data_IF_495184989598
#
_entry.id   IF_495184989598
#
_cell.length_a   1.000
_cell.length_b   1.000
_cell.length_c   1.000
_cell.angle_alpha   90.00
_cell.angle_beta   90.00
_cell.angle_gamma   90.00
#
_symmetry.space_group_name_H-M   'P 1'
#
loop_
_entity.id
_entity.type
_entity.pdbx_description
1 polymer ?
#
# COMPACT_ATOMS: atom_id res chain seq x y z
N UNK A 1 9.91 21.89 -27.30
CA UNK A 1 10.99 22.70 -28.05
C UNK A 1 10.91 21.92 -29.16
N UNK A 2 11.22 22.80 -30.76
CA UNK A 2 11.68 21.98 -31.81
C UNK A 2 13.42 21.53 -32.04
N UNK A 3 13.42 20.50 -32.80
CA UNK A 3 14.68 19.82 -33.15
C UNK A 3 16.03 21.77 -33.54
N UNK A 4 16.93 21.50 -32.23
CA UNK A 4 18.04 22.64 -33.50
C UNK A 4 18.89 22.63 -34.77
N UNK A 5 18.72 21.24 -35.42
CA UNK A 5 19.22 21.26 -36.49
C UNK A 5 18.13 21.52 -37.81
N UNK A 6 16.77 20.65 -37.26
CA UNK A 6 16.25 20.30 -38.91
C UNK A 6 15.03 20.85 -38.27
N UNK A 7 14.27 21.83 -37.25
CA UNK A 7 13.77 22.66 -37.06
C UNK A 7 12.23 22.09 -37.17
N UNK A 8 12.12 20.67 -37.56
CA UNK A 8 10.73 20.24 -38.15
C UNK A 8 10.07 19.22 -36.98
N UNK A 9 11.33 17.98 -36.34
CA UNK A 9 10.91 17.21 -35.39
C UNK A 9 11.02 18.02 -33.77
N UNK A 10 10.22 17.45 -32.76
CA UNK A 10 10.39 17.71 -31.69
C UNK A 10 11.75 17.46 -30.86
N UNK A 11 12.00 18.05 -30.15
CA UNK A 11 13.58 17.47 -29.34
C UNK A 11 12.98 16.84 -28.15
N UNK A 12 14.03 15.82 -28.17
CA UNK A 12 13.68 14.30 -27.14
C UNK A 12 15.01 14.30 -26.06
N UNK A 13 16.16 15.10 -27.12
CA UNK A 13 17.98 15.00 -26.15
C UNK A 13 17.90 16.24 -26.25
N UNK A 14 18.38 16.43 -24.90
CA UNK A 14 18.97 17.69 -24.89
C UNK A 14 20.51 17.86 -24.02
N UNK A 15 20.94 18.60 -24.50
CA UNK A 15 22.63 18.57 -24.42
C UNK A 15 22.83 20.26 -23.48
N UNK A 16 24.28 20.20 -22.77
CA UNK A 16 24.65 21.99 -22.27
C UNK A 16 25.85 21.97 -22.88
N UNK A 17 25.68 22.97 -23.79
CA UNK A 17 27.27 23.61 -24.71
C UNK A 17 27.16 24.75 -23.50
N UNK A 18 28.80 24.01 -22.91
CA UNK A 18 29.66 25.54 -22.67
C UNK A 18 30.22 26.12 -23.61
N UNK A 19 30.20 27.79 -23.79
CA UNK A 19 30.88 28.67 -24.24
C UNK A 19 32.46 29.14 -23.63
N UNK A 20 33.37 29.36 -23.84
CA UNK A 20 34.46 29.98 -23.09
C UNK A 20 34.49 30.72 -22.24
N UNK A 21 33.31 31.71 -22.58
CA UNK A 21 32.65 32.57 -21.45
C UNK A 21 32.09 31.87 -20.52
N UNK A 22 31.79 30.92 -19.76
CA UNK A 22 31.25 30.21 -19.10
C UNK A 22 29.32 29.68 -19.43
N UNK A 23 28.79 30.44 -20.38
CA UNK A 23 27.63 30.92 -20.32
C UNK A 23 27.35 29.50 -20.91
N UNK A 24 26.00 28.83 -20.15
CA UNK A 24 25.75 27.54 -20.98
C UNK A 24 24.33 27.56 -21.72
N UNK A 25 24.28 27.54 -22.99
CA UNK A 25 23.29 26.71 -23.86
C UNK A 25 22.28 26.10 -23.54
N UNK A 26 21.60 25.21 -23.59
CA UNK A 26 20.67 24.07 -23.82
C UNK A 26 20.22 23.95 -25.27
N UNK A 27 21.04 23.26 -26.17
CA UNK A 27 20.40 22.72 -27.33
C UNK A 27 19.83 20.87 -27.53
N UNK A 28 18.46 21.46 -28.35
CA UNK A 28 17.99 20.20 -28.14
C UNK A 28 17.54 19.48 -29.56
N UNK A 29 17.89 18.41 -29.49
CA UNK A 29 18.24 17.67 -30.86
C UNK A 29 16.93 16.12 -30.76
N UNK A 30 16.31 16.56 -31.83
CA UNK A 30 15.55 15.32 -32.48
C UNK A 30 16.40 13.80 -32.43
N UNK A 31 15.69 12.69 -32.36
CA UNK A 31 16.38 11.49 -32.10
C UNK A 31 16.87 10.99 -33.64
N UNK A 32 17.16 11.35 -35.13
CA UNK A 32 17.69 11.55 -36.08
C UNK A 32 18.60 12.03 -36.44
N UNK A 33 18.51 13.86 -35.79
CA UNK A 33 19.96 14.66 -35.70
C UNK A 33 20.98 14.38 -34.39
N UNK A 34 20.68 13.76 -33.83
CA UNK A 34 21.27 13.30 -32.39
C UNK A 34 22.26 11.81 -32.74
N UNK A 35 21.62 11.24 -33.45
CA UNK A 35 21.78 9.91 -34.17
C UNK A 35 23.16 10.73 -34.95
N UNK A 36 22.71 11.51 -35.93
CA UNK A 36 23.79 11.40 -37.24
C UNK A 36 24.62 12.70 -36.51
N UNK A 37 24.59 12.98 -35.19
CA UNK A 37 25.85 13.42 -34.37
C UNK A 37 26.81 13.07 -33.77
N UNK A 38 26.60 11.73 -33.08
CA UNK A 38 27.18 10.82 -32.97
C UNK A 38 26.90 11.33 -30.99
N UNK A 39 25.78 11.79 -31.11
CA UNK A 39 24.96 11.75 -29.94
C UNK A 39 23.81 10.77 -29.77
N UNK A 40 24.15 9.63 -28.79
CA UNK A 40 23.39 8.40 -28.70
C UNK A 40 23.45 7.96 -27.15
N UNK A 41 22.29 8.33 -26.74
CA UNK A 41 21.97 8.42 -25.26
C UNK A 41 22.26 7.38 -24.41
N UNK A 42 21.98 6.21 -25.52
CA UNK A 42 21.95 4.53 -24.89
C UNK A 42 23.16 3.97 -24.88
N UNK A 43 24.57 4.46 -25.61
CA UNK A 43 25.76 4.70 -25.52
C UNK A 43 26.28 4.81 -24.15
N UNK A 44 25.94 5.99 -23.42
CA UNK A 44 26.25 6.40 -22.12
C UNK A 44 25.89 5.86 -21.03
N UNK A 45 24.66 4.68 -21.42
CA UNK A 45 23.65 4.19 -20.46
C UNK A 45 24.57 3.01 -20.58
N UNK A 46 24.75 2.20 -21.54
CA UNK A 46 25.40 1.02 -21.94
C UNK A 46 26.88 1.08 -20.85
N UNK A 47 27.52 2.02 -21.29
CA UNK A 47 28.85 2.28 -20.59
C UNK A 47 28.74 1.61 -18.97
N UNK A 48 27.67 2.49 -18.54
CA UNK A 48 27.37 2.33 -17.29
C UNK A 48 26.48 1.13 -16.64
N UNK A 49 25.97 0.08 -17.45
CA UNK A 49 25.36 -1.20 -17.12
C UNK A 49 25.55 -2.10 -17.81
N UNK A 50 26.66 -2.15 -18.65
CA UNK A 50 27.30 -3.58 -18.97
C UNK A 50 26.88 -4.42 -20.44
N UNK A 51 25.65 -3.65 -20.93
CA UNK A 51 24.89 -4.18 -22.22
C UNK A 51 25.79 -4.13 -23.30
N UNK A 52 26.04 -5.50 -24.48
CA UNK A 52 26.62 -5.42 -25.18
C UNK A 52 25.52 -4.62 -26.29
N UNK A 53 26.65 -4.40 -27.39
CA UNK A 53 26.03 -3.82 -28.57
C UNK A 53 24.95 -4.20 -29.24
N UNK A 54 24.75 -5.71 -29.78
CA UNK A 54 23.95 -6.11 -29.66
C UNK A 54 22.12 -6.19 -29.36
N UNK A 55 22.62 -6.30 -28.20
CA UNK A 55 21.36 -5.88 -26.80
C UNK A 55 20.46 -4.32 -27.34
N UNK A 56 21.75 -3.07 -27.27
CA UNK A 56 21.76 -2.05 -27.63
C UNK A 56 20.78 -1.51 -28.81
N UNK A 57 21.10 -2.44 -30.13
CA UNK A 57 20.37 -2.03 -31.46
C UNK A 57 18.81 -2.77 -31.45
N UNK A 58 19.08 -3.83 -30.66
CA UNK A 58 17.59 -4.53 -30.91
C UNK A 58 16.25 -3.61 -29.72
N UNK A 59 17.09 -2.87 -28.85
CA UNK A 59 16.14 -1.77 -28.15
C UNK A 59 16.01 -0.69 -28.83
N UNK A 60 17.13 -0.56 -29.81
CA UNK A 60 17.00 1.40 -30.38
C UNK A 60 15.70 0.53 -31.32
N UNK A 61 15.25 -0.67 -32.02
CA UNK A 61 14.35 -1.02 -33.05
C UNK A 61 13.26 -1.03 -32.13
N UNK A 62 13.05 -1.30 -31.26
CA UNK A 62 11.80 -1.52 -30.24
C UNK A 62 11.50 0.01 -30.18
N UNK A 63 11.95 0.60 -29.80
CA UNK A 63 12.17 2.42 -29.24
C UNK A 63 11.72 2.88 -30.83
N UNK A 64 12.00 3.08 -31.90
CA UNK A 64 12.00 3.18 -33.04
C UNK A 64 10.39 2.67 -33.56
N UNK A 65 9.91 1.66 -33.61
CA UNK A 65 8.51 0.78 -33.58
C UNK A 65 7.78 1.79 -32.84
N UNK A 66 8.05 2.01 -31.47
CA UNK A 66 6.86 1.98 -30.70
C UNK A 66 6.97 3.90 -30.76
N UNK A 67 7.98 4.04 -31.54
CA UNK A 67 7.76 5.92 -31.92
C UNK A 67 6.77 5.90 -33.28
N UNK A 68 6.84 4.55 -33.42
CA UNK A 68 6.19 5.36 -35.07
C UNK A 68 5.09 5.12 -35.04
N UNK A 69 4.38 4.10 -34.21
CA UNK A 69 2.95 3.49 -33.46
C UNK A 69 2.19 5.12 -32.77
N UNK A 70 2.90 5.97 -31.94
CA UNK A 70 2.22 7.07 -30.98
C UNK A 70 2.43 8.33 -32.14
N UNK A 71 3.07 8.18 -33.25
CA UNK A 71 3.18 9.41 -34.29
C UNK A 71 2.17 9.36 -35.26
N UNK A 72 1.17 8.03 -35.60
CA UNK A 72 0.20 7.88 -36.31
C UNK A 72 -0.61 8.33 -35.58
N UNK A 73 -1.08 8.74 -34.29
CA UNK A 73 -2.17 8.36 -33.81
C UNK A 73 -3.34 9.75 -33.03
N UNK A 74 -1.83 10.83 -33.06
CA UNK A 74 -2.25 12.11 -32.13
C UNK A 74 -2.13 13.13 -33.23
N UNK A 75 -3.71 13.95 -33.36
CA UNK A 75 -3.88 15.28 -34.03
C UNK A 75 -3.05 16.76 -33.63
N UNK A 76 -2.55 16.93 -34.85
CA UNK A 76 -1.85 18.19 -34.10
C UNK A 76 -2.38 19.32 -33.09
N UNK A 77 -3.99 19.49 -32.77
CA UNK A 77 -4.45 19.60 -31.96
C UNK A 77 -4.78 19.32 -30.35
N UNK A 78 -4.36 17.92 -30.00
CA UNK A 78 -3.91 17.55 -29.02
C UNK A 78 -2.65 17.76 -28.26
N UNK A 79 -1.34 18.24 -28.98
CA UNK A 79 0.06 18.37 -28.82
C UNK A 79 -0.06 19.86 -27.89
N UNK A 80 -1.47 20.26 -27.99
CA UNK A 80 -1.28 22.06 -27.27
C UNK A 80 -1.00 21.67 -25.54
N UNK A 81 -2.24 20.42 -25.60
CA UNK A 81 -2.79 20.50 -24.33
C UNK A 81 -1.58 19.32 -23.21
N UNK A 82 -0.49 18.96 -23.58
CA UNK A 82 0.61 18.07 -22.76
C UNK A 82 1.56 19.13 -22.34
N UNK A 83 1.02 20.55 -21.93
CA UNK A 83 2.43 21.11 -21.19
C UNK A 83 2.18 20.61 -19.71
N UNK A 84 2.87 20.02 -18.83
CA UNK A 84 2.59 19.49 -17.54
C UNK A 84 3.24 18.21 -17.23
N UNK A 85 3.41 17.09 -18.15
CA UNK A 85 3.71 16.01 -17.63
C UNK A 85 4.74 15.45 -18.73
N UNK A 86 6.04 16.05 -17.72
CA UNK A 86 6.98 14.77 -18.60
C UNK A 86 7.09 13.49 -18.49
N UNK A 87 6.09 13.15 -19.63
CA UNK A 87 6.92 11.80 -19.75
C UNK A 87 7.80 10.95 -19.62
N UNK A 88 7.74 9.92 -18.39
CA UNK A 88 8.87 9.20 -17.47
C UNK A 88 9.15 8.02 -18.48
N UNK A 89 10.04 8.74 -18.94
CA UNK A 89 11.10 7.94 -20.30
C UNK A 89 11.69 6.74 -19.04
N UNK A 90 11.44 6.93 -17.76
CA UNK A 90 12.05 5.86 -16.80
C UNK A 90 11.48 4.99 -16.50
N UNK A 91 10.74 4.65 -16.21
CA UNK A 91 9.32 3.65 -16.57
C UNK A 91 8.83 2.78 -17.80
N UNK A 92 9.24 3.21 -18.80
CA UNK A 92 9.40 2.22 -20.66
C UNK A 92 10.47 1.98 -20.20
N UNK A 93 11.87 2.23 -20.03
CA UNK A 93 13.04 1.72 -19.61
C UNK A 93 13.17 0.09 -18.71
N UNK A 94 12.45 0.42 -17.72
CA UNK A 94 12.52 -0.44 -16.50
C UNK A 94 11.34 -2.14 -16.80
N UNK A 95 10.56 -1.16 -17.90
CA UNK A 95 9.63 -2.72 -18.49
C UNK A 95 10.38 -2.63 -19.63
N UNK A 96 11.11 -2.65 -20.14
CA UNK A 96 11.99 -3.13 -21.58
C UNK A 96 13.38 -3.88 -20.87
N UNK A 97 13.78 -3.72 -19.45
CA UNK A 97 14.77 -4.23 -18.96
C UNK A 97 14.89 -5.49 -18.14
N UNK A 98 13.53 -5.62 -17.72
CA UNK A 98 13.14 -6.43 -16.99
C UNK A 98 12.39 -7.79 -18.11
N UNK A 99 13.43 -7.95 -18.52
CA UNK A 99 13.69 -9.36 -19.60
C UNK A 99 14.05 -10.78 -18.86
N UNK A 100 12.99 -11.59 -19.13
CA UNK A 100 12.68 -13.09 -19.28
C UNK A 100 13.97 -13.72 -20.21
N UNK A 101 14.38 -14.65 -19.71
CA UNK A 101 15.34 -15.65 -20.66
C UNK A 101 14.83 -16.21 -21.35
N UNK A 102 15.49 -16.72 -22.24
CA UNK A 102 15.05 -17.09 -23.87
C UNK A 102 15.35 -18.48 -23.31
N UNK A 103 14.69 -19.44 -24.28
CA UNK A 103 14.92 -20.46 -25.00
C UNK A 103 14.64 -20.79 -26.47
N UNK A 104 15.83 -20.88 -27.88
CA UNK A 104 15.37 -20.44 -29.08
C UNK A 104 14.38 -21.80 -29.42
N UNK A 105 14.17 -21.91 -30.50
CA UNK A 105 14.20 -22.20 -32.04
C UNK A 105 13.15 -22.32 -32.61
N UNK A 106 13.00 -21.67 -33.96
CA UNK A 106 12.75 -22.16 -35.58
C UNK A 106 11.64 -22.35 -35.78
N UNK A 107 11.08 -22.11 -36.44
CA UNK A 107 10.34 -22.55 -38.34
C UNK A 107 9.20 -23.88 -38.50
N UNK A 108 8.14 -23.48 -38.57
CA UNK A 108 7.54 -23.08 -40.01
C UNK A 108 5.89 -23.12 -40.22
N UNK A 109 5.56 -22.86 -41.06
CA UNK A 109 3.80 -22.03 -41.48
C UNK A 109 3.18 -23.94 -41.42
N UNK A 110 1.74 -23.87 -40.58
CA UNK A 110 0.79 -24.35 -41.87
C UNK A 110 -0.20 -24.17 -40.77
N UNK A 111 -1.42 -23.70 -41.22
CA UNK A 111 -2.64 -23.68 -41.41
C UNK A 111 -3.51 -24.96 -40.78
N UNK A 112 -4.45 -25.17 -39.76
CA UNK A 112 -5.18 -25.50 -39.24
C UNK A 112 -5.93 -24.69 -37.87
N UNK A 113 -7.39 -25.09 -38.28
CA UNK A 113 -8.26 -24.50 -37.13
C UNK A 113 -8.07 -25.94 -36.01
N UNK A 114 -7.93 -25.29 -34.78
CA UNK A 114 -8.17 -26.35 -33.76
C UNK A 114 -8.59 -25.43 -32.15
N UNK A 115 -9.41 -25.37 -32.05
CA UNK A 115 -10.04 -24.30 -30.25
C UNK A 115 -9.09 -24.08 -29.44
N UNK A 116 -8.59 -22.76 -29.20
CA UNK A 116 -7.33 -22.72 -28.27
C UNK A 116 -8.06 -22.46 -27.35
N UNK A 117 -7.80 -23.58 -26.15
CA UNK A 117 -7.70 -23.33 -24.79
C UNK A 117 -7.03 -22.40 -24.64
N UNK A 118 -7.92 -21.73 -23.73
CA UNK A 118 -7.06 -20.18 -23.40
C UNK A 118 -6.51 -20.78 -21.71
N UNK A 119 -5.40 -20.56 -21.71
CA UNK A 119 -4.16 -20.73 -20.09
C UNK A 119 -4.84 -19.50 -19.79
N UNK A 120 -5.09 -19.39 -18.30
CA UNK A 120 -5.01 -18.42 -17.62
C UNK A 120 -4.20 -17.58 -17.71
N UNK A 121 -4.63 -15.88 -18.18
CA UNK A 121 -3.79 -15.82 -17.99
C UNK A 121 -3.18 -14.69 -16.61
N UNK A 122 -2.13 -15.27 -15.98
CA UNK A 122 -1.54 -14.62 -14.99
C UNK A 122 -2.06 -13.94 -14.67
N UNK A 123 -3.00 -13.18 -13.85
CA UNK A 123 -3.63 -11.99 -13.31
C UNK A 123 -2.44 -10.89 -12.05
N UNK A 124 -2.27 -9.59 -13.03
CA UNK A 124 -1.04 -8.89 -12.64
C UNK A 124 -1.91 -8.76 -10.91
N UNK A 125 -1.16 -8.68 -10.25
CA UNK A 125 -1.50 -8.66 -9.12
C UNK A 125 -1.68 -6.88 -8.79
N UNK A 126 -2.80 -6.93 -8.02
CA UNK A 126 -3.43 -5.80 -7.68
C UNK A 126 -2.66 -4.51 -6.95
N UNK A 127 -2.77 -3.51 -6.82
CA UNK A 127 -2.31 -2.64 -5.51
C UNK A 127 -2.48 -2.91 -4.78
N UNK A 128 -4.10 -3.17 -4.39
CA UNK A 128 -3.92 -3.28 -3.03
C UNK A 128 -3.84 -5.30 -2.43
N UNK A 129 -3.36 -6.14 -3.15
CA UNK A 129 -2.57 -7.19 -3.15
C UNK A 129 -1.00 -7.13 -3.00
N UNK A 130 -1.00 -5.66 -3.49
CA UNK A 130 0.89 -5.74 -3.14
C UNK A 130 1.38 -4.85 -1.74
N UNK A 131 0.20 -4.01 -1.71
CA UNK A 131 0.22 -3.41 -0.56
C UNK A 131 -0.35 -3.63 0.65
N UNK A 132 -1.30 -4.36 0.90
CA UNK A 132 -2.28 -4.71 1.55
C UNK A 132 -2.95 -5.90 1.87
N UNK A 133 -3.28 -5.90 3.70
CA UNK A 133 -3.68 -7.67 3.46
C UNK A 133 -5.01 -7.32 3.82
N UNK A 134 -5.78 -8.45 3.14
CA UNK A 134 -7.26 -8.86 2.77
C UNK A 134 -7.47 -9.39 3.97
N UNK A 135 -7.86 -8.83 5.19
CA UNK A 135 -8.83 -9.49 6.34
C UNK A 135 -9.87 -10.60 6.00
N UNK A 136 -10.76 -9.43 4.93
CA UNK A 136 -12.17 -10.39 5.02
C UNK A 136 -12.02 -11.98 4.39
N UNK A 137 -11.00 -12.25 3.69
CA UNK A 137 -9.78 -13.35 2.98
C UNK A 137 -9.80 -14.06 4.27
N UNK A 138 -8.53 -13.30 5.28
CA UNK A 138 -7.91 -14.05 6.73
C UNK A 138 -9.03 -14.91 7.12
N UNK A 139 -10.16 -13.84 7.28
CA UNK A 139 -11.25 -14.31 8.05
C UNK A 139 -12.23 -15.49 8.02
N UNK A 140 -11.92 -15.73 6.33
CA UNK A 140 -12.58 -16.45 5.61
C UNK A 140 -12.01 -17.92 6.30
N UNK A 141 -10.47 -17.76 5.78
CA UNK A 141 -9.78 -18.83 6.08
C UNK A 141 -9.27 -19.48 7.76
N UNK A 142 -10.29 -18.49 8.42
CA UNK A 142 -10.00 -19.14 9.97
C UNK A 142 -8.40 -18.29 10.21
N UNK A 143 -7.61 -17.63 9.52
CA UNK A 143 -6.26 -17.37 9.68
C UNK A 143 -6.47 -15.97 11.00
N UNK A 144 -7.45 -15.47 11.53
CA UNK A 144 -7.61 -14.32 11.81
C UNK A 144 -8.56 -14.90 13.73
N UNK A 145 -7.71 -14.53 14.51
CA UNK A 145 -8.11 -14.97 16.09
C UNK A 145 -9.00 -14.25 16.34
N UNK A 146 -10.45 -14.52 16.72
CA UNK A 146 -11.52 -14.24 17.51
C UNK A 146 -11.16 -13.16 18.57
N UNK A 147 -12.14 -12.06 18.08
CA UNK A 147 -12.14 -10.23 18.94
C UNK A 147 -13.03 -10.52 19.98
N UNK A 148 -12.71 -10.40 21.38
CA UNK A 148 -13.21 -10.65 22.56
C UNK A 148 -13.39 -8.99 22.95
N UNK A 149 -14.42 -9.09 23.55
CA UNK A 149 -14.70 -7.76 24.53
C UNK A 149 -14.55 -6.61 23.72
N UNK A 150 -14.75 -6.25 22.60
CA UNK A 150 -14.81 -4.87 21.23
C UNK A 150 -16.28 -5.23 21.02
N UNK A 151 -16.95 -5.62 21.10
CA UNK A 151 -18.71 -6.13 20.51
C UNK A 151 -18.93 -4.55 20.52
N UNK A 152 -19.13 -3.60 21.28
CA UNK A 152 -19.75 -2.55 21.29
C UNK A 152 -19.11 -1.63 19.86
N UNK A 153 -17.51 -1.73 20.38
CA UNK A 153 -16.93 -0.69 19.20
C UNK A 153 -16.83 -1.36 17.88
N UNK A 154 -16.91 -2.20 17.37
CA UNK A 154 -17.62 -3.38 16.24
C UNK A 154 -19.13 -2.90 15.50
N UNK A 155 -19.82 -3.22 16.83
CA UNK A 155 -21.05 -2.82 16.71
C UNK A 155 -21.31 -1.34 15.60
N UNK A 156 -20.32 -0.25 16.31
CA UNK A 156 -20.47 1.04 16.40
C UNK A 156 -19.45 1.31 14.94
N UNK A 157 -18.42 0.92 14.66
CA UNK A 157 -18.01 0.67 13.60
C UNK A 157 -19.09 0.69 12.29
N UNK A 158 -19.47 -0.91 12.43
CA UNK A 158 -20.51 -1.14 11.38
C UNK A 158 -22.11 -0.33 11.31
N UNK A 159 -22.25 0.13 12.12
CA UNK A 159 -23.18 0.94 12.51
C UNK A 159 -22.59 2.60 11.56
N UNK A 160 -21.91 3.05 11.81
CA UNK A 160 -20.70 4.35 10.69
C UNK A 160 -20.66 4.04 9.95
N UNK A 161 -20.34 2.93 9.39
CA UNK A 161 -20.20 2.65 7.81
C UNK A 161 -21.13 2.12 6.94
N UNK A 162 -22.57 2.58 7.72
CA UNK A 162 -23.57 1.98 7.18
C UNK A 162 -24.71 3.04 6.84
N UNK A 163 -23.81 4.17 7.35
CA UNK A 163 -24.50 5.63 7.51
C UNK A 163 -24.43 5.91 5.78
N UNK A 164 -25.39 7.33 5.43
CA UNK A 164 -24.90 7.90 4.32
C UNK A 164 -24.18 9.13 4.41
N UNK A 165 -24.02 9.71 5.33
CA UNK A 165 -23.25 11.00 5.60
C UNK A 165 -21.96 10.62 6.82
N UNK A 166 -20.84 10.98 6.69
CA UNK A 166 -19.76 10.69 7.69
C UNK A 166 -19.54 9.05 8.08
N UNK A 167 -19.45 8.25 6.78
CA UNK A 167 -19.28 7.13 7.15
C UNK A 167 -18.41 6.40 6.98
N UNK A 168 -17.38 7.11 7.77
CA UNK A 168 -15.93 6.32 7.69
C UNK A 168 -15.26 7.13 9.34
N UNK A 169 -15.46 5.61 10.25
CA UNK A 169 -15.23 5.15 11.26
C UNK A 169 -13.39 5.92 11.61
N UNK A 170 -13.10 6.29 12.60
CA UNK A 170 -11.87 6.68 13.27
C UNK A 170 -11.93 5.82 14.53
N UNK A 171 -11.18 4.99 14.25
CA UNK A 171 -10.75 4.46 15.74
C UNK A 171 -9.96 5.33 16.49
N UNK A 172 -10.20 5.97 17.93
CA UNK A 172 -9.03 7.00 18.53
C UNK A 172 -8.71 6.85 20.02
N UNK A 173 -8.02 5.84 20.25
CA UNK A 173 -6.96 5.26 22.04
C UNK A 173 -5.92 4.99 21.54
N UNK A 174 -5.22 5.11 23.13
CA UNK A 174 -4.06 4.54 23.27
C UNK A 174 -3.29 4.02 22.24
N UNK A 175 -2.29 3.86 22.22
CA UNK A 175 -1.41 2.12 21.56
C UNK A 175 -1.87 1.32 22.63
N UNK A 176 -1.88 0.25 22.11
CA UNK A 176 -2.02 -1.65 22.89
C UNK A 176 -3.93 -1.45 23.03
N UNK A 177 -4.47 -0.57 23.17
CA UNK A 177 -6.12 -1.19 23.72
C UNK A 177 -6.43 -1.51 22.97
N UNK A 178 -6.32 -2.17 21.45
CA UNK A 178 -6.66 -3.43 20.40
C UNK A 178 -7.40 -2.31 19.39
N UNK A 179 -7.30 -1.22 18.84
CA UNK A 179 -7.74 -0.52 17.66
C UNK A 179 -7.52 -1.14 16.69
N UNK A 180 -6.29 -2.04 15.99
CA UNK A 180 -6.58 -3.17 15.02
C UNK A 180 -6.90 -4.27 15.16
N UNK A 181 -7.39 -4.71 16.44
CA UNK A 181 -8.36 -5.77 16.48
C UNK A 181 -9.56 -5.56 16.09
N UNK A 182 -10.48 -4.59 16.26
CA UNK A 182 -11.73 -3.84 16.21
C UNK A 182 -11.82 -4.39 14.37
N UNK A 183 -10.88 -3.96 13.97
CA UNK A 183 -10.61 -3.92 11.86
C UNK A 183 -11.31 -5.72 12.00
N UNK A 184 -10.14 -6.37 12.58
CA UNK A 184 -10.43 -7.57 12.55
C UNK A 184 -11.60 -8.31 12.90
N UNK A 185 -12.05 -7.91 13.86
CA UNK A 185 -13.32 -7.88 14.16
C UNK A 185 -14.65 -7.64 13.25
N UNK A 186 -14.45 -6.47 12.39
CA UNK A 186 -15.30 -6.24 11.49
C UNK A 186 -14.96 -7.35 10.31
N UNK A 187 -13.86 -7.67 9.94
CA UNK A 187 -13.73 -8.35 9.08
C UNK A 187 -14.01 -9.58 9.17
N UNK A 188 -14.27 -10.49 10.11
CA UNK A 188 -14.71 -11.76 10.69
C UNK A 188 -16.48 -11.80 10.74
N UNK A 189 -16.94 -10.17 10.85
CA UNK A 189 -18.44 -10.42 11.46
C UNK A 189 -18.82 -10.55 9.37
N UNK A 190 -17.72 -9.67 9.13
CA UNK A 190 -18.58 -10.06 7.69
C UNK A 190 -18.15 -10.82 6.56
N UNK A 191 -17.38 -11.73 6.65
CA UNK A 191 -17.04 -12.94 6.71
C UNK A 191 -18.02 -13.99 7.28
N UNK A 192 -18.79 -13.55 8.24
CA UNK A 192 -19.71 -14.59 9.05
C UNK A 192 -21.35 -14.10 8.06
N UNK A 193 -21.33 -13.00 7.51
CA UNK A 193 -22.19 -12.34 7.30
C UNK A 193 -23.07 -11.78 8.45
N UNK A 194 -22.88 -11.67 9.72
CA UNK A 194 -23.12 -10.76 10.78
C UNK A 194 -23.48 -9.23 10.47
N UNK A 195 -23.52 -8.98 9.10
CA UNK A 195 -23.62 -7.69 9.20
C UNK A 195 -24.61 -7.23 8.27
N UNK A 196 -25.14 -5.74 8.21
CA UNK A 196 -25.96 -5.12 7.29
C UNK A 196 -26.14 -5.40 5.86
N UNK A 197 -27.07 -5.65 5.15
CA UNK A 197 -27.17 -5.86 3.93
C UNK A 197 -26.05 -5.11 2.79
N UNK A 198 -26.05 -3.70 3.19
CA UNK A 198 -24.97 -2.44 2.73
C UNK A 198 -23.36 -3.21 2.38
N UNK A 199 -23.05 -3.87 3.55
CA UNK A 199 -21.51 -4.55 4.12
C UNK A 199 -21.30 -5.96 4.00
N UNK A 200 -22.52 -6.87 3.26
CA UNK A 200 -22.61 -8.08 3.12
C UNK A 200 -21.35 -8.66 2.29
N UNK A 201 -21.15 -7.46 1.03
CA UNK A 201 -20.26 -7.85 0.32
C UNK A 201 -18.92 -7.13 0.30
N UNK A 202 -19.00 -6.67 0.85
CA UNK A 202 -17.55 -5.80 1.13
C UNK A 202 -16.34 -6.57 1.79
N UNK A 203 -15.11 -6.09 1.28
CA UNK A 203 -14.06 -6.84 1.98
C UNK A 203 -12.84 -5.55 2.56
N UNK A 204 -12.46 -6.05 3.61
CA UNK A 204 -11.83 -4.89 4.67
C UNK A 204 -10.03 -5.25 4.09
N UNK A 205 -9.56 -4.51 3.73
CA UNK A 205 -8.22 -4.47 3.49
C UNK A 205 -6.82 -3.51 4.41
N UNK A 206 -6.45 -4.42 5.10
CA UNK A 206 -5.53 -3.30 5.57
C UNK A 206 -4.16 -3.18 4.99
N UNK A 207 -4.37 -1.72 4.56
CA UNK A 207 -2.94 -0.98 4.13
C UNK A 207 -1.68 -1.12 5.17
N UNK A 208 -0.73 -1.95 4.60
CA UNK A 208 0.76 -1.76 4.97
C UNK A 208 1.40 -0.58 4.99
N UNK A 209 1.00 0.72 5.28
CA UNK A 209 1.80 1.92 4.94
C UNK A 209 3.40 2.07 4.83
N UNK A 210 4.30 0.87 5.47
CA UNK A 210 5.59 0.55 5.12
C UNK A 210 6.13 0.20 3.81
N UNK A 211 5.33 -0.59 3.12
CA UNK A 211 5.48 -1.26 2.00
C UNK A 211 4.87 -0.29 0.84
N UNK A 212 3.86 0.21 1.26
CA UNK A 212 3.75 1.73 0.54
C UNK A 212 4.75 2.56 0.72
N UNK A 213 5.31 3.15 1.14
CA UNK A 213 6.15 4.20 1.41
C UNK A 213 7.77 3.40 0.80
N UNK A 214 7.87 2.10 1.38
CA UNK A 214 9.59 1.66 0.84
C UNK A 214 9.88 1.59 0.02
N UNK A 215 11.39 2.19 -0.50
CA UNK A 215 11.78 2.26 -1.90
C UNK A 215 10.80 3.68 -2.65
N UNK A 216 10.14 4.46 -2.25
CA UNK A 216 9.82 5.42 -2.75
C UNK A 216 11.48 6.72 -2.53
N UNK A 217 12.17 7.27 -3.59
CA UNK A 217 12.61 8.52 -3.38
C UNK A 217 12.45 9.89 -3.19
N UNK A 218 11.23 9.50 -4.25
CA UNK A 218 10.40 11.09 -4.55
C UNK A 218 9.25 10.99 -4.02
N UNK A 219 8.67 12.26 -3.61
CA UNK A 219 7.16 12.38 -3.16
C UNK A 219 6.20 11.48 -4.29
N UNK A 220 6.50 12.33 -5.59
CA UNK A 220 5.47 11.07 -6.54
C UNK A 220 4.89 10.19 -6.90
N UNK A 221 6.56 9.51 -5.84
CA UNK A 221 6.38 7.82 -6.62
C UNK A 221 5.02 7.46 -5.34
N UNK A 222 5.76 7.67 -4.14
CA UNK A 222 4.16 7.43 -2.72
C UNK A 222 2.77 8.29 -3.15
N UNK A 223 2.70 9.22 -3.72
CA UNK A 223 1.07 9.79 -4.20
C UNK A 223 0.79 8.74 -5.45
N UNK A 224 2.14 8.80 -6.30
CA UNK A 224 1.27 7.82 -7.28
C UNK A 224 0.69 6.41 -6.82
N UNK A 225 1.37 5.75 -6.01
CA UNK A 225 0.91 4.24 -5.30
C UNK A 225 -0.13 4.85 -4.59
N UNK A 226 -0.22 5.64 -4.02
CA UNK A 226 -1.48 5.92 -3.05
C UNK A 226 -2.94 6.25 -3.77
N UNK A 227 -2.55 6.74 -4.66
CA UNK A 227 -3.91 7.06 -6.08
C UNK A 227 -3.77 5.96 -6.79
N UNK A 228 -2.83 5.15 -7.46
CA UNK A 228 -3.14 3.96 -8.01
C UNK A 228 -4.60 2.88 -6.92
N UNK A 229 -4.15 2.38 -5.58
CA UNK A 229 -4.74 1.85 -4.76
C UNK A 229 -6.41 2.52 -4.30
N UNK A 230 -6.48 4.31 -4.18
CA UNK A 230 -7.59 4.76 -4.77
C UNK A 230 -8.39 4.55 -5.56
N UNK A 231 -8.07 4.51 -6.34
CA UNK A 231 -8.80 4.16 -7.93
C UNK A 231 -8.94 2.52 -8.09
N UNK A 232 -8.18 1.63 -7.77
CA UNK A 232 -8.80 0.92 -7.62
C UNK A 232 -9.57 0.49 -6.47
N UNK A 233 -9.74 1.10 -5.43
CA UNK A 233 -10.97 0.97 -4.35
C UNK A 233 -12.37 1.96 -5.03
N UNK A 234 -12.33 2.54 -5.72
CA UNK A 234 -12.92 3.37 -6.58
C UNK A 234 -14.16 2.72 -7.69
N UNK A 235 -12.92 1.72 -8.53
CA UNK A 235 -13.68 1.15 -9.71
C UNK A 235 -14.06 -0.51 -9.14
N UNK A 236 -14.05 -0.99 -7.71
CA UNK A 236 -14.39 -2.05 -7.12
C UNK A 236 -15.44 -2.07 -6.46
N UNK A 237 -15.72 -0.45 -5.80
CA UNK A 237 -16.45 -0.36 -4.95
C UNK A 237 -17.26 -1.21 -3.14
N UNK A 238 -16.38 -2.31 -3.55
CA UNK A 238 -16.88 -3.30 -2.37
C UNK A 238 -15.48 -2.84 -1.53
N UNK A 239 -14.44 -2.64 -1.28
CA UNK A 239 -13.29 -2.42 -0.41
C UNK A 239 -13.11 -1.28 0.90
N UNK A 240 -13.70 -1.82 1.87
CA UNK A 240 -12.82 -1.18 3.33
C UNK A 240 -11.67 -1.07 3.57
N UNK A 241 -11.22 0.30 3.13
CA UNK A 241 -9.58 0.36 3.61
C UNK A 241 -9.56 0.75 4.89
N UNK A 242 -8.36 -0.14 5.77
CA UNK A 242 -8.38 -0.12 6.84
C UNK A 242 -6.82 0.60 6.70
N UNK A 243 -6.20 2.25 7.49
CA UNK A 243 -5.39 2.52 7.69
C UNK A 243 -4.66 2.99 9.21
N UNK A 244 -4.11 1.97 9.66
CA UNK A 244 -3.67 2.09 10.71
C UNK A 244 -2.63 3.21 10.81
N UNK A 245 -2.53 4.06 12.11
CA UNK A 245 -2.00 5.30 12.36
C UNK A 245 -2.32 6.28 10.88
N UNK A 246 -3.30 6.94 11.18
CA UNK A 246 -4.19 7.42 9.63
C UNK A 246 -3.05 8.56 9.84
N UNK A 247 -2.64 9.30 11.06
CA UNK A 247 -2.23 10.39 10.99
C UNK A 247 -1.09 10.59 10.47
N UNK A 248 0.05 9.59 10.61
CA UNK A 248 0.65 9.53 9.34
C UNK A 248 0.88 10.01 8.16
N UNK A 249 -0.15 9.84 7.47
CA UNK A 249 -0.61 9.94 6.41
C UNK A 249 -0.78 11.63 6.34
N UNK A 250 -1.47 11.91 7.22
CA UNK A 250 -2.32 13.38 7.05
C UNK A 250 -1.41 14.56 7.94
N UNK A 251 -0.74 14.32 8.84
CA UNK A 251 0.23 15.03 9.12
C UNK A 251 1.40 14.94 8.94
N UNK A 252 1.92 14.81 8.09
CA UNK A 252 3.38 14.55 7.14
C UNK A 252 3.39 16.15 6.44
N UNK A 253 2.76 17.06 6.81
CA UNK A 253 2.88 18.25 6.02
C UNK A 253 3.62 19.17 6.44
N UNK A 254 4.33 19.38 7.79
CA UNK A 254 5.09 20.43 8.36
C UNK A 254 6.63 20.37 8.05
N UNK A 255 6.64 19.72 7.43
CA UNK A 255 8.38 19.82 7.03
C UNK A 255 8.61 19.94 5.41
N UNK A 256 9.79 20.51 5.23
CA UNK A 256 9.72 20.41 3.53
C UNK A 256 9.63 19.02 2.85
N UNK A 257 10.40 17.87 3.77
CA UNK A 257 9.94 16.62 2.73
C UNK A 257 8.58 15.79 2.89
N UNK A 258 7.43 16.29 3.68
CA UNK A 258 6.29 15.45 4.31
C UNK A 258 5.56 15.06 2.84
N UNK A 259 5.79 13.21 3.20
CA UNK A 259 4.47 12.87 2.33
C UNK A 259 3.22 13.09 2.54
N UNK A 260 2.28 14.31 2.02
CA UNK A 260 0.69 14.30 1.58
C UNK A 260 -0.07 13.53 1.39
N UNK A 261 -0.41 11.99 1.83
CA UNK A 261 -1.67 11.81 0.70
C UNK A 261 -2.59 12.55 1.06
N UNK A 262 -3.19 13.16 1.89
CA UNK A 262 -4.06 13.76 2.70
C UNK A 262 -4.86 14.18 1.58
N UNK A 263 -4.44 15.15 0.77
CA UNK A 263 -4.56 15.73 -0.59
C UNK A 263 -5.19 14.78 -1.99
N UNK A 264 -4.66 13.33 -1.91
CA UNK A 264 -5.21 12.14 -2.37
C UNK A 264 -6.45 11.66 -2.09
N UNK A 265 -6.51 11.36 -0.63
CA UNK A 265 -7.51 11.50 0.22
C UNK A 265 -8.90 12.00 0.34
N UNK A 266 -8.75 13.44 1.06
CA UNK A 266 -9.59 13.90 0.83
C UNK A 266 -10.97 14.13 0.16
N UNK A 267 -10.33 14.38 -1.43
CA UNK A 267 -11.61 14.21 -2.62
C UNK A 267 -12.56 13.07 -2.43
N UNK A 268 -11.99 12.09 -2.27
CA UNK A 268 -12.21 10.66 -2.44
C UNK A 268 -13.55 10.32 -1.34
N UNK A 269 -12.84 10.85 -0.48
CA UNK A 269 -13.69 10.39 1.01
C UNK A 269 -14.81 11.83 0.97
N UNK A 270 -14.26 12.94 0.31
CA UNK A 270 -15.96 14.08 0.15
C UNK A 270 -16.77 13.36 -0.59
N UNK A 271 -16.50 12.85 -1.59
CA UNK A 271 -17.29 12.03 -3.00
C UNK A 271 -17.78 10.95 -2.43
N UNK A 272 -17.45 10.48 -1.05
CA UNK A 272 -18.15 9.00 -0.75
C UNK A 272 -17.47 7.87 -1.54
N UNK A 273 -16.37 8.02 -2.56
CA UNK A 273 -16.04 7.18 -3.22
C UNK A 273 -15.48 5.73 -2.44
N UNK A 274 -14.83 5.85 -1.54
CA UNK A 274 -14.23 5.00 -0.51
C UNK A 274 -14.57 5.32 0.64
N UNK A 275 -14.41 4.06 1.56
CA UNK A 275 -15.10 3.87 2.89
C UNK A 275 -13.47 3.63 3.69
N UNK A 276 -13.35 4.05 4.42
CA UNK A 276 -12.20 3.93 5.47
C UNK A 276 -12.15 3.98 6.71
N UNK A 277 -12.02 3.14 7.45
CA UNK A 277 -11.59 3.10 9.02
C UNK A 277 -10.00 3.11 9.02
N UNK A 278 -9.90 4.37 10.04
CA UNK A 278 -8.66 4.70 10.82
C UNK A 278 -8.45 4.88 12.08
N UNK A 279 -7.38 4.51 12.17
CA UNK A 279 -7.11 4.01 13.42
C UNK A 279 -5.98 5.33 14.07
N UNK A 280 -5.62 6.12 14.76
CA UNK A 280 -5.06 6.94 15.68
C UNK A 280 -5.34 7.22 17.22
N UNK A 281 -4.29 8.13 17.85
CA UNK A 281 -4.37 8.59 19.21
C UNK A 281 -5.40 9.86 19.49
N UNK A 282 -5.25 9.81 20.83
CA UNK A 282 -6.09 11.21 20.74
C UNK A 282 -5.89 12.88 20.44
N UNK A 283 -4.35 12.51 20.74
CA UNK A 283 -3.37 13.59 20.40
C UNK A 283 -3.41 13.55 18.97
N UNK A 284 -3.12 12.73 18.32
CA UNK A 284 -2.74 12.98 17.05
C UNK A 284 -4.55 13.61 16.45
N UNK A 285 -4.88 12.59 16.43
CA UNK A 285 -6.77 13.02 16.40
C UNK A 285 -6.80 14.57 15.94
N UNK A 286 -6.48 15.24 17.31
CA UNK A 286 -6.58 16.49 17.85
C UNK A 286 -5.96 17.27 16.94
N UNK A 287 -4.65 17.09 16.43
CA UNK A 287 -3.23 17.92 16.01
C UNK A 287 -3.80 17.79 14.53
N UNK A 288 -3.88 16.70 14.03
CA UNK A 288 -4.42 16.66 12.42
C UNK A 288 -5.59 16.60 11.87
N UNK A 289 -6.46 15.65 12.54
CA UNK A 289 -7.92 15.39 11.81
C UNK A 289 -8.23 16.46 12.22
N UNK A 290 -9.09 16.91 13.81
CA UNK A 290 -10.04 17.68 13.99
C UNK A 290 -9.66 18.97 13.61
N UNK A 291 -8.56 19.72 13.13
CA UNK A 291 -8.24 21.08 12.75
C UNK A 291 -8.32 20.97 11.59
N UNK A 292 -8.62 19.56 10.49
CA UNK A 292 -8.79 19.77 9.20
C UNK A 292 -10.06 19.70 9.10
N UNK A 293 -11.46 20.79 8.41
CA UNK A 293 -12.66 20.67 8.24
C UNK A 293 -13.00 19.89 7.21
N UNK A 294 -11.89 19.68 6.39
CA UNK A 294 -12.13 18.92 5.25
C UNK A 294 -12.56 16.74 5.71
N UNK A 295 -11.50 16.76 6.51
CA UNK A 295 -11.59 15.62 7.30
C UNK A 295 -12.61 15.26 8.61
N UNK A 296 -12.57 16.39 9.50
CA UNK A 296 -13.56 16.06 10.51
C UNK A 296 -14.73 16.21 9.78
N UNK A 297 -15.25 16.54 8.78
CA UNK A 297 -16.36 16.24 8.53
C UNK A 297 -16.90 15.27 8.00
N UNK A 298 -15.85 13.80 7.48
CA UNK A 298 -15.83 12.53 6.99
C UNK A 298 -15.34 11.52 7.71
N UNK A 299 -15.01 12.00 9.01
CA UNK A 299 -14.64 11.33 9.82
C UNK A 299 -15.22 10.76 11.38
N UNK A 300 -15.75 9.71 11.22
CA UNK A 300 -16.50 9.78 12.80
C UNK A 300 -15.63 9.41 13.72
N UNK A 301 -15.45 10.31 14.72
CA UNK A 301 -14.72 9.19 16.12
C UNK A 301 -15.15 8.31 16.38
N UNK A 302 -14.38 7.64 17.25
CA UNK A 302 -15.09 6.19 18.03
C UNK A 302 -13.98 5.68 18.90
N UNK A 303 -14.03 6.86 20.41
CA UNK A 303 -13.10 6.26 21.10
C UNK A 303 -13.28 4.59 21.75
N UNK A 304 -11.69 4.45 21.62
CA UNK A 304 -11.80 2.88 21.87
C UNK A 304 -11.03 3.36 23.27
N UNK A 305 -11.14 2.64 24.27
CA UNK A 305 -10.63 3.05 25.61
C UNK A 305 -9.92 1.52 26.26
N UNK A 306 -9.09 2.00 27.16
CA UNK A 306 -8.21 0.87 27.68
C UNK A 306 -9.72 0.09 28.44
N UNK A 307 -9.33 -1.16 28.49
CA UNK A 307 -10.00 -2.06 29.12
C UNK A 307 -10.04 -2.27 30.47
N UNK A 308 -11.80 -2.54 31.23
CA UNK A 308 -10.71 -3.24 33.03
C UNK A 308 -10.31 -3.88 33.35
N UNK A 309 -9.52 -4.26 34.42
CA UNK A 309 -8.48 -5.78 34.61
C UNK A 309 -9.58 -6.70 34.32
N UNK A 310 -10.84 -6.72 34.87
CA UNK A 310 -11.83 -7.33 34.85
C UNK A 310 -12.25 -8.35 33.24
N UNK A 311 -12.31 -7.31 32.32
CA UNK A 311 -12.49 -6.99 31.11
C UNK A 311 -11.66 -7.45 30.54
N UNK A 312 -9.86 -7.45 30.43
CA UNK A 312 -8.68 -8.24 30.03
C UNK A 312 -8.88 -9.64 30.74
N UNK A 313 -9.31 -9.67 32.15
CA UNK A 313 -9.13 -11.40 32.30
C UNK A 313 -9.83 -11.95 31.45
N UNK A 314 -11.41 -11.66 31.03
CA UNK A 314 -12.37 -12.40 30.49
C UNK A 314 -11.55 -12.51 29.05
N UNK A 315 -11.23 -11.29 28.36
CA UNK A 315 -10.90 -11.76 27.33
C UNK A 315 -9.28 -12.54 26.59
N UNK A 316 -8.51 -12.45 27.80
CA UNK A 316 -7.42 -13.47 27.71
C UNK A 316 -7.49 -15.11 28.00
N UNK A 317 -8.49 -15.19 29.12
CA UNK A 317 -9.25 -16.57 29.03
C UNK A 317 -9.74 -17.18 27.86
N UNK A 318 -10.53 -16.30 26.77
CA UNK A 318 -10.86 -16.57 25.66
C UNK A 318 -9.53 -16.76 24.34
N UNK A 319 -8.98 -15.77 24.39
CA UNK A 319 -7.63 -16.18 23.61
C UNK A 319 -6.54 -16.39 24.26
N UNK A 320 -6.64 -17.35 24.93
CA UNK A 320 -5.17 -17.90 25.79
C UNK A 320 -5.05 -18.93 24.92
N UNK A 321 -5.92 -20.18 24.37
CA UNK A 321 -6.19 -21.23 23.09
C UNK A 321 -5.04 -20.92 22.09
N UNK A 322 -4.70 -19.67 21.82
CA UNK A 322 -3.86 -19.61 20.40
C UNK A 322 -2.36 -19.42 21.15
N UNK A 323 -2.27 -18.77 22.39
CA UNK A 323 -0.69 -19.00 22.81
C UNK A 323 -0.61 -20.07 23.28
N UNK A 324 -1.53 -21.16 23.81
CA UNK A 324 -1.21 -22.48 23.72
C UNK A 324 -0.93 -23.38 23.15
N UNK A 325 -1.30 -22.95 21.77
CA UNK A 325 -1.41 -23.76 20.57
C UNK A 325 0.23 -23.81 19.91
N UNK A 326 0.61 -22.35 19.86
CA UNK A 326 1.71 -21.99 19.38
C UNK A 326 2.78 -22.12 20.30
N UNK A 327 3.06 -21.88 21.45
CA UNK A 327 3.74 -22.20 22.32
C UNK A 327 4.11 -23.61 22.71
N UNK A 328 3.36 -24.64 22.55
CA UNK A 328 2.40 -25.94 23.00
C UNK A 328 2.69 -25.77 24.67
N UNK A 329 2.43 -25.20 25.34
CA UNK A 329 2.20 -24.92 27.09
C UNK A 329 1.08 -24.57 27.41
N UNK A 330 0.72 -25.04 28.52
CA UNK A 330 -0.93 -25.26 29.37
C UNK A 330 -1.18 -23.56 30.11
N UNK A 331 -1.92 -22.86 29.68
CA UNK A 331 -1.93 -21.87 30.85
C UNK A 331 -3.72 -21.50 31.39
N UNK A 332 -2.58 -21.75 32.57
CA UNK A 332 -4.61 -21.80 33.70
C UNK A 332 -5.16 -20.21 33.91
N UNK A 333 -6.14 -20.74 34.42
CA UNK A 333 -6.74 -19.75 34.25
C UNK A 333 -6.58 -18.18 35.78
N UNK A 334 -5.77 -18.95 36.69
CA UNK A 334 -5.42 -18.46 37.63
C UNK A 334 -3.69 -17.87 37.27
N UNK A 335 -2.93 -18.23 36.37
CA UNK A 335 -1.70 -17.52 35.83
C UNK A 335 -2.27 -16.41 34.62
N UNK A 336 -3.75 -16.29 33.73
CA UNK A 336 -4.05 -15.24 33.14
C UNK A 336 -4.30 -14.32 34.48
N UNK A 337 -5.21 -14.09 35.58
CA UNK A 337 -5.55 -13.59 36.42
C UNK A 337 -4.37 -12.86 37.07
N UNK A 338 -3.55 -13.71 37.44
CA UNK A 338 -2.18 -13.20 38.22
C UNK A 338 -1.33 -12.13 37.10
N UNK A 339 -1.10 -12.41 35.67
CA UNK A 339 -0.64 -12.17 34.89
C UNK A 339 -1.20 -10.38 34.39
N UNK A 340 -2.37 -10.29 34.47
CA UNK A 340 -3.02 -9.16 34.14
C UNK A 340 -3.06 -8.21 35.30
N UNK A 341 -3.32 -8.69 36.79
CA UNK A 341 -2.81 -7.81 38.11
C UNK A 341 -1.28 -7.34 38.20
N UNK A 342 -0.56 -8.08 37.09
CA UNK A 342 0.98 -8.05 37.82
C UNK A 342 1.49 -6.83 36.56
N UNK A 343 0.75 -6.99 35.41
CA UNK A 343 1.24 -6.07 34.08
C UNK A 343 0.61 -4.78 34.79
N UNK A 344 -0.77 -4.83 35.37
CA UNK A 344 -1.32 -3.15 35.73
C UNK A 344 -0.29 -2.84 37.08
N UNK A 345 -0.26 -3.43 37.84
CA UNK A 345 0.76 -3.23 38.95
C UNK A 345 1.98 -2.65 38.54
N UNK A 346 2.77 -3.16 37.63
CA UNK A 346 4.08 -3.21 36.98
C UNK A 346 4.54 -2.27 35.84
N UNK A 347 3.69 -2.13 34.96
CA UNK A 347 3.92 -1.56 34.11
C UNK A 347 3.04 -0.83 33.48
N UNK A 348 3.47 0.74 33.17
CA UNK A 348 2.58 1.58 33.88
C UNK A 348 2.95 2.35 32.18
N UNK A 349 3.93 2.21 31.13
CA UNK A 349 4.06 3.21 30.60
C UNK A 349 3.81 1.86 29.04
N UNK A 350 2.26 1.69 29.15
CA UNK A 350 1.96 0.59 28.04
C UNK A 350 0.14 0.33 28.92
N UNK A 351 -0.72 0.33 27.91
CA UNK A 351 -2.03 -0.34 28.05
C UNK A 351 -2.71 -1.71 28.06
N UNK A 352 -3.94 -1.74 28.84
CA UNK A 352 -4.42 -3.44 28.33
C UNK A 352 -5.07 -3.06 27.38
N UNK A 353 -5.50 -4.38 26.81
CA UNK A 353 -4.75 -5.76 27.25
C UNK A 353 -3.23 -6.02 26.77
N UNK A 354 -2.86 -5.13 25.93
CA UNK A 354 -1.11 -5.45 25.27
C UNK A 354 -0.32 -6.13 25.94
N UNK A 355 -0.25 -4.80 27.33
CA UNK A 355 1.09 -5.14 28.49
C UNK A 355 0.45 -6.29 28.53
N UNK A 356 -0.50 -7.39 28.97
CA UNK A 356 -0.95 -8.40 29.36
C UNK A 356 -0.21 -9.46 28.79
N UNK A 357 -0.52 -9.77 27.59
CA UNK A 357 -0.62 -10.19 26.42
C UNK A 357 0.73 -10.44 25.90
N UNK A 358 1.81 -9.57 25.56
CA UNK A 358 2.83 -9.44 25.94
C UNK A 358 3.72 -10.36 27.10
N UNK A 359 3.29 -10.07 28.56
CA UNK A 359 3.64 -11.06 29.37
C UNK A 359 3.28 -12.33 29.34
N UNK A 360 2.09 -12.88 28.85
CA UNK A 360 1.85 -14.30 28.82
C UNK A 360 2.88 -14.48 27.81
N UNK A 361 3.34 -14.02 26.57
CA UNK A 361 3.64 -14.67 24.98
C UNK A 361 5.05 -14.66 25.86
N UNK A 362 5.62 -13.60 26.53
CA UNK A 362 7.42 -13.83 26.91
C UNK A 362 6.99 -15.05 28.01
N UNK A 363 6.78 -15.19 28.73
CA UNK A 363 6.41 -16.41 29.75
C UNK A 363 6.15 -17.95 29.08
N UNK A 364 5.49 -17.63 27.79
CA UNK A 364 5.06 -19.17 27.15
C UNK A 364 6.44 -19.47 26.59
N UNK A 365 7.14 -18.44 25.87
CA UNK A 365 8.04 -18.65 25.10
C UNK A 365 9.53 -19.31 26.34
N UNK A 366 9.54 -18.30 27.21
CA UNK A 366 10.55 -18.90 28.15
C UNK A 366 10.87 -20.52 28.84
N UNK A 367 9.37 -20.59 29.20
CA UNK A 367 8.82 -22.14 29.49
C UNK A 367 8.98 -23.19 27.91
N UNK A 368 8.75 -23.05 27.25
CA UNK A 368 9.08 -23.57 25.85
C UNK A 368 10.70 -23.81 25.35
N UNK A 369 11.44 -23.03 25.72
CA UNK A 369 12.64 -22.98 25.99
C UNK A 369 13.37 -23.71 26.85
N UNK A 370 13.01 -23.77 27.75
CA UNK A 370 13.41 -24.03 29.35
C UNK A 370 13.32 -25.96 28.71
N UNK A 371 11.89 -25.76 28.38
CA UNK A 371 11.61 -27.84 27.90
C UNK A 371 12.46 -28.10 27.03
N UNK A 372 12.98 -27.51 26.16
CA UNK A 372 13.70 -28.02 25.24
C UNK A 372 15.45 -28.14 25.85
N UNK A 373 16.01 -27.58 26.85
CA UNK A 373 17.20 -27.76 27.58
C UNK A 373 17.04 -29.32 28.16
N UNK A 374 15.89 -29.94 28.92
CA UNK A 374 16.40 -30.93 29.38
C UNK A 374 16.46 -32.41 28.61
N UNK A 375 17.89 -32.93 28.71
CA UNK A 375 17.76 -34.17 28.05
C UNK A 375 17.06 -34.74 28.47
N UNK A 376 16.42 -35.54 27.54
CA UNK A 376 15.57 -37.32 27.73
C UNK A 376 16.67 -37.75 28.95
N UNK A 377 16.42 -37.96 30.44
CA UNK A 377 17.31 -39.13 30.87
C UNK A 377 16.39 -40.24 30.88
#
# INVERSE_FOLDING_TARGET
>A
MLCSVCHKNMAVIFTKKIDGNNNSEMEGYCYDCAKKKGINPLDVLAKQSGITEEQIDNISKQFETMLGEITEDISPEDLENIEGESANLGSIFSNILGGKDTESSKESEQKSNTKVKTKPKEKKKSFLEMYGTNLTEKARKNELDEVVGRKMEIERVIQILNRRLKNNPCLIGEPGVGKTAIANGLAIKIARQEVPAKLLNKEVYLLDMTAVIAGTQFRGQFEGRMKAIIDECKQTRNIILVIDEIHNIIGAGDGDHSMNAANILKPSLANGEVQLVGTTTLKEYRKYIEKDTALERRLQPVLVEEPSVQATIEMLKEVKKYYEDFHKVSISNDVIEQTVKMSEKYIHDRFLPDKAIDLIDEASSKIRLSSLEEPDS
#
